data_IF_558515469154
#
_entry.id   IF_558515469154
#
_cell.length_a   1.000
_cell.length_b   1.000
_cell.length_c   1.000
_cell.angle_alpha   90.00
_cell.angle_beta   90.00
_cell.angle_gamma   90.00
#
_symmetry.space_group_name_H-M   'P 1'
#
loop_
_entity.id
_entity.type
_entity.pdbx_description
1 polymer ?
#
# COMPACT_ATOMS: atom_id res chain seq x y z
N UNK A 1 53.08 3.12 38.68
CA UNK A 1 53.00 1.92 39.63
C UNK A 1 51.49 1.69 39.54
N UNK A 2 51.48 0.49 39.62
CA UNK A 2 50.11 -0.48 39.75
C UNK A 2 49.23 -0.03 38.59
N UNK A 3 48.59 -1.07 37.94
CA UNK A 3 48.41 -2.58 38.04
C UNK A 3 47.68 -3.09 36.72
N UNK A 4 48.13 -4.03 36.40
CA UNK A 4 47.71 -4.46 34.90
C UNK A 4 46.13 -5.63 35.27
N UNK A 5 46.05 -6.45 34.83
CA UNK A 5 45.73 -6.84 33.76
C UNK A 5 44.60 -7.51 33.52
N UNK A 6 43.83 -7.96 32.01
CA UNK A 6 42.85 -8.58 31.16
C UNK A 6 42.36 -9.74 32.10
N UNK A 7 41.14 -10.08 31.33
CA UNK A 7 40.72 -11.89 32.10
C UNK A 7 39.00 -11.75 30.99
N UNK A 8 39.26 -12.13 29.81
CA UNK A 8 38.82 -13.41 29.02
C UNK A 8 38.01 -14.54 29.76
N UNK A 9 36.75 -14.11 29.40
CA UNK A 9 35.47 -14.92 29.82
C UNK A 9 35.94 -15.95 28.84
N UNK A 10 35.71 -17.01 28.82
CA UNK A 10 35.67 -18.22 28.17
C UNK A 10 34.71 -18.84 28.44
N UNK A 11 33.35 -19.13 27.21
CA UNK A 11 32.28 -19.93 27.27
C UNK A 11 32.81 -21.35 27.01
N UNK A 12 32.79 -22.54 27.63
CA UNK A 12 32.97 -23.53 27.72
C UNK A 12 32.42 -24.97 26.91
N UNK A 13 33.07 -25.39 26.25
CA UNK A 13 32.76 -26.69 25.60
C UNK A 13 32.88 -27.67 26.40
N UNK A 14 31.61 -28.74 26.52
CA UNK A 14 31.99 -29.80 26.93
C UNK A 14 31.24 -30.76 26.32
N UNK A 15 31.55 -31.94 25.54
CA UNK A 15 30.61 -33.18 25.30
C UNK A 15 30.57 -33.88 26.33
N UNK A 16 29.41 -34.97 25.80
CA UNK A 16 28.94 -35.80 26.46
C UNK A 16 28.16 -36.80 25.60
N UNK A 17 28.65 -37.74 25.14
CA UNK A 17 27.94 -38.81 23.98
C UNK A 17 27.73 -39.37 25.26
N UNK A 18 26.75 -40.84 25.07
CA UNK A 18 26.09 -41.71 25.67
C UNK A 18 24.97 -42.72 24.21
N UNK A 19 25.89 -44.02 24.41
CA UNK A 19 25.58 -45.00 23.34
C UNK A 19 24.73 -45.94 24.02
N UNK A 20 23.88 -46.97 23.11
CA UNK A 20 23.83 -48.72 23.03
C UNK A 20 21.91 -48.45 23.35
N UNK A 21 21.55 -49.02 21.86
CA UNK A 21 20.85 -50.45 21.45
C UNK A 21 20.39 -50.76 23.04
N UNK A 22 18.93 -51.74 22.57
CA UNK A 22 18.27 -52.32 22.03
C UNK A 22 17.32 -52.39 21.69
N UNK A 23 16.04 -52.30 21.19
CA UNK A 23 14.74 -53.37 21.08
C UNK A 23 14.14 -53.30 19.36
N UNK A 24 14.38 -54.60 18.91
CA UNK A 24 13.92 -55.16 18.21
C UNK A 24 12.18 -54.73 18.05
N UNK A 25 11.70 -54.70 17.85
CA UNK A 25 9.82 -55.10 17.71
C UNK A 25 9.04 -54.70 16.71
N UNK A 26 8.59 -55.63 15.67
CA UNK A 26 7.20 -55.22 15.08
C UNK A 26 6.96 -55.18 14.13
N UNK A 27 7.57 -55.80 13.05
CA UNK A 27 7.18 -56.28 10.95
C UNK A 27 5.14 -56.00 11.82
N UNK A 28 4.49 -55.91 10.63
CA UNK A 28 2.88 -56.21 10.56
C UNK A 28 1.99 -55.01 10.86
N UNK A 29 1.77 -53.88 10.29
CA UNK A 29 0.42 -54.18 9.83
C UNK A 29 0.22 -53.28 8.13
N UNK A 30 -0.32 -54.24 7.17
CA UNK A 30 -1.20 -54.07 6.13
C UNK A 30 -1.43 -52.85 6.50
N UNK A 31 -1.45 -51.55 6.12
CA UNK A 31 -2.09 -50.88 5.83
C UNK A 31 -2.55 -50.69 4.18
N UNK A 32 -3.64 -51.33 3.68
CA UNK A 32 -4.18 -51.07 2.50
C UNK A 32 -4.24 -49.39 1.74
N UNK A 33 -4.11 -49.14 0.89
CA UNK A 33 -3.65 -47.99 -0.16
C UNK A 33 -5.35 -48.60 -0.26
N UNK A 34 -6.39 -47.64 0.27
CA UNK A 34 -7.51 -47.29 -0.25
C UNK A 34 -8.06 -45.99 -0.28
N UNK A 35 -7.89 -45.63 -1.95
CA UNK A 35 -8.30 -44.29 -2.19
C UNK A 35 -7.97 -43.04 -1.85
N UNK A 36 -7.06 -42.68 -2.36
CA UNK A 36 -6.59 -41.36 -2.33
C UNK A 36 -8.05 -40.47 -3.26
N UNK A 37 -8.82 -40.16 -2.22
CA UNK A 37 -9.88 -38.86 -2.31
C UNK A 37 -9.56 -37.50 -2.55
N UNK A 38 -9.84 -36.84 -4.18
CA UNK A 38 -9.28 -35.67 -4.32
C UNK A 38 -10.10 -34.68 -4.38
N UNK A 39 -10.95 -34.98 -2.77
CA UNK A 39 -12.02 -34.10 -2.21
C UNK A 39 -11.76 -33.50 -0.58
N UNK A 40 -10.24 -32.27 -0.41
CA UNK A 40 -11.27 -31.29 0.73
C UNK A 40 -10.53 -30.06 0.48
N UNK A 41 -10.95 -29.21 -0.13
CA UNK A 41 -11.47 -27.99 0.28
C UNK A 41 -10.56 -27.74 1.24
N UNK A 42 -9.63 -27.22 1.00
CA UNK A 42 -8.55 -25.77 1.93
C UNK A 42 -9.52 -24.66 1.83
N UNK A 43 -10.64 -24.77 1.62
CA UNK A 43 -11.50 -23.40 1.68
C UNK A 43 -10.76 -22.66 3.11
N UNK A 44 -11.13 -21.69 2.97
CA UNK A 44 -10.38 -20.05 4.69
C UNK A 44 -9.21 -20.28 4.18
N UNK A 45 -8.96 -19.00 3.28
CA UNK A 45 -8.03 -17.73 3.20
C UNK A 45 -8.68 -16.79 2.20
N UNK A 46 -9.65 -16.98 2.69
CA UNK A 46 -10.86 -15.67 1.77
C UNK A 46 -11.23 -14.44 2.96
N UNK A 47 -9.93 -13.88 3.13
CA UNK A 47 -10.59 -12.59 3.75
C UNK A 47 -9.11 -11.79 3.75
N UNK A 48 -9.83 -10.97 2.74
CA UNK A 48 -9.59 -9.22 2.80
C UNK A 48 -9.69 -8.91 1.36
N UNK A 49 -10.75 -9.44 0.80
CA UNK A 49 -11.53 -8.39 0.08
C UNK A 49 -11.68 -6.67 0.62
N UNK A 50 -10.90 -6.17 0.91
CA UNK A 50 -10.70 -4.36 0.92
C UNK A 50 -9.73 -3.62 0.15
N UNK A 51 -10.46 -3.70 -1.33
CA UNK A 51 -10.26 -2.88 -1.98
C UNK A 51 -10.71 -2.09 -2.35
N UNK A 52 -11.20 -1.14 -1.62
CA UNK A 52 -12.33 -0.10 -1.91
C UNK A 52 -12.93 0.09 -3.02
N UNK A 53 -14.26 -0.75 -3.37
CA UNK A 53 -15.58 -0.14 -4.44
C UNK A 53 -16.18 0.81 -3.48
N UNK A 54 -16.13 1.84 -4.84
CA UNK A 54 -16.86 3.10 -4.46
C UNK A 54 -16.50 4.13 -3.69
N UNK A 55 -15.72 5.16 -4.46
CA UNK A 55 -16.68 6.57 -4.15
C UNK A 55 -17.80 6.99 -5.65
N UNK A 56 -18.36 6.44 -5.70
CA UNK A 56 -19.33 6.20 -6.90
C UNK A 56 -21.07 6.78 -6.04
N UNK A 57 -20.83 7.09 -5.09
CA UNK A 57 -22.11 7.48 -4.40
C UNK A 57 -22.47 9.40 -4.07
N UNK A 58 -23.05 9.62 -4.98
CA UNK A 58 -23.41 11.62 -4.76
C UNK A 58 -23.12 12.58 -4.98
N UNK A 59 -22.14 12.60 -5.98
CA UNK A 59 -21.25 13.90 -6.07
C UNK A 59 -22.74 14.78 -7.06
N UNK A 60 -23.81 14.37 -7.57
CA UNK A 60 -24.92 14.44 -8.12
C UNK A 60 -24.53 16.38 -8.20
N UNK A 61 -23.96 17.05 -9.03
CA UNK A 61 -23.82 18.57 -8.69
C UNK A 61 -22.04 18.94 -9.12
N UNK A 62 -21.10 17.90 -8.77
CA UNK A 62 -20.06 18.94 -9.57
C UNK A 62 -19.84 19.71 -10.86
N UNK A 63 -18.99 20.81 -11.11
CA UNK A 63 -18.94 21.03 -12.51
C UNK A 63 -17.57 20.96 -12.60
N UNK A 64 -17.25 20.01 -14.05
CA UNK A 64 -16.11 19.86 -14.49
C UNK A 64 -15.87 21.17 -15.48
N UNK A 65 -14.35 21.83 -15.30
CA UNK A 65 -13.91 22.59 -16.09
C UNK A 65 -12.84 22.68 -16.63
N UNK A 66 -11.98 23.19 -17.70
CA UNK A 66 -10.33 22.74 -17.89
C UNK A 66 -9.89 24.33 -17.42
N UNK A 67 -8.62 23.81 -17.38
CA UNK A 67 -7.83 25.23 -16.65
C UNK A 67 -6.03 24.84 -16.97
N UNK A 68 -5.10 26.26 -16.84
CA UNK A 68 -3.90 26.14 -16.53
C UNK A 68 -3.75 26.38 -15.56
N UNK A 69 -2.33 25.77 -14.90
CA UNK A 69 -1.43 26.15 -13.94
C UNK A 69 -0.45 26.66 -13.86
N UNK A 70 -0.73 28.09 -12.74
CA UNK A 70 0.06 29.37 -13.51
C UNK A 70 1.20 29.14 -12.28
N UNK A 71 0.84 28.79 -11.03
CA UNK A 71 1.55 28.88 -9.77
C UNK A 71 1.35 27.61 -9.20
N UNK A 72 2.26 27.08 -8.01
CA UNK A 72 2.18 25.88 -7.38
C UNK A 72 2.39 26.57 -5.81
N UNK A 73 1.91 26.36 -4.87
CA UNK A 73 2.13 26.31 -3.49
C UNK A 73 2.68 25.23 -2.91
N UNK A 74 3.15 25.81 -1.47
CA UNK A 74 3.08 24.85 -0.56
C UNK A 74 1.87 23.91 -0.57
N UNK A 75 1.96 22.91 0.18
CA UNK A 75 0.72 21.90 0.62
C UNK A 75 0.35 21.48 -0.51
N UNK A 76 0.68 20.95 -1.54
CA UNK A 76 0.23 20.28 -2.71
C UNK A 76 -1.05 21.21 -3.47
N UNK A 77 -1.25 22.33 -3.35
CA UNK A 77 -2.38 23.64 -3.72
C UNK A 77 -1.94 24.36 -4.94
N UNK A 78 -2.39 24.32 -6.05
CA UNK A 78 -2.52 25.30 -7.45
C UNK A 78 -3.07 26.32 -7.15
N UNK A 79 -2.84 27.50 -7.59
CA UNK A 79 -3.34 28.36 -8.83
C UNK A 79 -3.31 27.89 -10.27
N UNK A 80 -4.96 27.59 -10.35
CA UNK A 80 -5.52 27.28 -11.58
C UNK A 80 -6.24 28.43 -12.39
N UNK A 81 -5.87 29.05 -13.85
CA UNK A 81 -5.78 29.68 -14.13
C UNK A 81 -7.34 28.88 -15.22
N UNK A 82 -8.41 29.39 -14.62
CA UNK A 82 -9.87 28.65 -15.83
C UNK A 82 -10.08 29.15 -17.16
N UNK A 83 -10.47 28.17 -18.12
CA UNK A 83 -10.50 29.37 -19.66
C UNK A 83 -11.49 30.42 -19.18
N UNK A 84 -12.57 30.52 -18.29
CA UNK A 84 -13.28 31.48 -17.99
C UNK A 84 -11.99 32.82 -17.61
N UNK A 85 -10.69 33.06 -17.53
CA UNK A 85 -10.06 33.90 -16.70
C UNK A 85 -10.08 34.27 -15.07
N UNK A 86 -10.92 33.47 -14.40
CA UNK A 86 -11.16 33.60 -13.23
C UNK A 86 -9.28 32.53 -12.58
N UNK A 87 -8.91 33.20 -12.01
CA UNK A 87 -7.92 31.99 -11.01
C UNK A 87 -8.31 31.62 -9.53
N UNK A 88 -8.46 30.26 -9.29
CA UNK A 88 -8.91 29.71 -8.43
C UNK A 88 -7.79 28.98 -7.67
N UNK A 89 -8.16 28.53 -6.52
CA UNK A 89 -7.63 27.68 -5.31
C UNK A 89 -7.77 25.93 -5.79
N UNK A 90 -6.66 25.33 -6.48
CA UNK A 90 -7.20 23.98 -6.45
C UNK A 90 -6.44 22.63 -5.76
N UNK A 91 -7.05 22.07 -5.22
CA UNK A 91 -5.75 21.01 -4.11
C UNK A 91 -6.04 19.60 -5.23
N UNK A 92 -4.89 18.79 -5.35
CA UNK A 92 -5.26 17.61 -5.80
C UNK A 92 -5.73 16.49 -5.37
N UNK A 93 -6.65 15.69 -6.05
CA UNK A 93 -7.30 14.80 -6.12
C UNK A 93 -6.61 13.80 -5.00
N UNK A 94 -7.03 12.66 -4.21
CA UNK A 94 -6.52 10.92 -3.78
C UNK A 94 -5.87 10.50 -4.80
N UNK A 95 -6.46 10.68 -6.55
CA UNK A 95 -6.36 9.75 -7.29
C UNK A 95 -5.41 10.34 -8.07
N UNK A 96 -4.75 11.61 -8.04
CA UNK A 96 -3.29 11.97 -8.63
C UNK A 96 -1.98 11.50 -7.87
N UNK A 97 -2.86 11.52 -6.28
CA UNK A 97 -1.89 11.11 -5.19
C UNK A 97 -1.16 9.92 -5.68
N UNK A 98 -2.15 8.88 -5.77
CA UNK A 98 -1.97 7.51 -5.38
C UNK A 98 -1.64 6.72 -6.93
N UNK A 99 -1.41 7.71 -8.02
CA UNK A 99 -1.11 7.45 -9.35
C UNK A 99 0.05 7.92 -9.66
N UNK A 100 1.22 9.12 -8.47
CA UNK A 100 2.21 10.08 -8.87
C UNK A 100 2.24 10.99 -10.01
N UNK A 101 1.23 11.51 -10.36
CA UNK A 101 1.30 12.37 -10.97
C UNK A 101 1.98 13.63 -10.58
N UNK A 102 3.08 14.11 -11.37
CA UNK A 102 3.46 15.18 -11.13
C UNK A 102 2.77 16.43 -12.00
N UNK A 103 2.00 17.37 -11.15
CA UNK A 103 1.51 18.86 -12.07
C UNK A 103 2.56 19.59 -11.76
N UNK A 104 3.11 20.34 -13.03
CA UNK A 104 3.99 21.53 -12.93
C UNK A 104 3.37 23.26 -13.60
N UNK A 105 4.14 23.91 -13.42
CA UNK A 105 3.23 25.38 -13.82
C UNK A 105 2.60 25.29 -15.62
N UNK A 106 2.14 25.52 -15.87
CA UNK A 106 2.21 25.56 -17.48
C UNK A 106 1.18 23.73 -17.91
N UNK A 107 0.78 23.01 -16.92
CA UNK A 107 0.15 22.19 -17.27
C UNK A 107 -1.28 22.95 -17.59
N UNK A 108 -2.06 22.07 -18.30
CA UNK A 108 -3.52 21.46 -18.96
C UNK A 108 -3.96 20.37 -17.97
N UNK A 109 -5.43 21.09 -16.70
CA UNK A 109 -5.46 19.94 -16.05
C UNK A 109 -7.17 20.48 -16.30
N UNK A 110 -7.91 19.33 -15.45
CA UNK A 110 -9.22 19.11 -15.33
C UNK A 110 -9.31 19.39 -14.11
N UNK A 111 -10.49 20.27 -13.83
CA UNK A 111 -11.04 20.78 -12.12
C UNK A 111 -12.57 20.57 -11.65
N UNK A 112 -12.37 19.93 -10.80
CA UNK A 112 -14.22 19.57 -10.59
C UNK A 112 -13.95 20.48 -9.57
N UNK A 113 -15.29 21.30 -9.29
CA UNK A 113 -15.76 22.51 -8.63
C UNK A 113 -16.79 21.90 -8.11
N UNK A 114 -16.94 22.08 -6.50
CA UNK A 114 -18.32 22.81 -6.12
C UNK A 114 -19.33 23.44 -6.74
N UNK A 115 -20.80 23.41 -7.26
CA UNK A 115 -21.67 24.59 -7.86
C UNK A 115 -21.68 25.60 -6.87
N UNK A 116 -21.82 25.34 -5.59
CA UNK A 116 -21.48 26.37 -4.45
C UNK A 116 -20.45 27.62 -4.26
N UNK A 117 -19.44 26.85 -4.85
CA UNK A 117 -17.80 27.50 -4.56
C UNK A 117 -16.92 27.43 -5.84
N UNK A 118 -17.28 28.58 -6.69
CA UNK A 118 -16.25 28.64 -7.87
C UNK A 118 -15.03 29.10 -7.45
N UNK A 119 -14.34 29.44 -6.35
CA UNK A 119 -12.85 29.49 -5.91
C UNK A 119 -12.11 28.82 -5.50
N UNK A 120 -13.12 27.18 -5.15
CA UNK A 120 -11.92 26.34 -5.03
C UNK A 120 -12.40 25.35 -5.65
N UNK A 121 -11.55 24.27 -5.77
CA UNK A 121 -11.51 23.30 -6.92
C UNK A 121 -11.01 22.04 -6.38
N UNK A 122 -10.92 20.71 -7.07
CA UNK A 122 -10.30 19.63 -7.18
C UNK A 122 -9.40 19.35 -8.69
N UNK A 123 -8.29 19.11 -9.12
CA UNK A 123 -7.57 18.57 -9.60
C UNK A 123 -7.63 16.90 -9.86
N UNK A 124 -8.41 16.70 -10.99
CA UNK A 124 -8.63 15.15 -10.88
C UNK A 124 -7.70 14.35 -12.31
N UNK A 125 -7.47 15.23 -13.12
CA UNK A 125 -6.67 14.40 -13.93
C UNK A 125 -5.71 15.71 -15.02
N UNK A 126 -4.65 15.27 -15.09
CA UNK A 126 -4.14 16.51 -16.31
C UNK A 126 -3.79 15.84 -17.58
N UNK A 127 -4.44 16.95 -18.65
CA UNK A 127 -4.51 16.23 -20.03
C UNK A 127 -2.87 16.46 -20.66
N UNK A 128 -2.61 15.27 -21.59
CA UNK A 128 -1.50 15.18 -22.46
C UNK A 128 -1.07 15.82 -23.73
#
# INVERSE_FOLDING_TARGET
MSSAPQLAFLWPLTAGAFTTSHRTAALSRRQAARSVSPARTVQFVMRAQSGSREDKSARKGCIEVEGRIIESLPNATFRVELLNGKVIWAHVSGKIRKNYVRCLVGDRVKVEMSPYDLTKGRITYRLK
#
